data_IF_634969413250
#
_entry.id   IF_634969413250
#
_cell.length_a   1.000
_cell.length_b   1.000
_cell.length_c   1.000
_cell.angle_alpha   90.00
_cell.angle_beta   90.00
_cell.angle_gamma   90.00
#
_symmetry.space_group_name_H-M   'P 1'
#
loop_
_entity.id
_entity.type
_entity.pdbx_description
1 polymer ?
#
# COMPACT_ATOMS: atom_id res chain seq x y z
N UNK A 1 -7.47 2.79 16.21
CA UNK A 1 -8.29 3.68 16.51
C UNK A 1 -8.74 4.33 15.09
N UNK A 2 -10.06 4.37 14.56
CA UNK A 2 -10.39 4.82 13.66
C UNK A 2 -10.68 7.06 13.22
N UNK A 3 -10.69 7.40 12.51
CA UNK A 3 -10.62 8.87 13.11
C UNK A 3 -10.54 9.35 11.47
N UNK A 4 -10.36 10.84 11.85
CA UNK A 4 -10.39 11.93 10.97
C UNK A 4 -9.44 11.96 10.34
N UNK A 5 -8.20 12.44 9.63
CA UNK A 5 -7.27 13.48 9.58
C UNK A 5 -7.42 14.75 9.78
N UNK A 6 -6.44 15.46 10.52
CA UNK A 6 -6.18 16.47 10.75
C UNK A 6 -5.82 17.89 9.23
N UNK A 7 -6.53 18.76 9.15
CA UNK A 7 -6.71 20.13 7.94
C UNK A 7 -5.14 19.80 7.85
N UNK A 8 -3.70 20.21 6.94
CA UNK A 8 -3.26 20.85 7.10
C UNK A 8 -3.07 21.27 5.33
N UNK A 9 -1.71 22.07 4.70
CA UNK A 9 -1.51 22.50 3.57
C UNK A 9 -1.13 20.98 2.78
N UNK A 10 -0.78 19.98 3.26
CA UNK A 10 -0.85 18.88 2.31
C UNK A 10 -1.82 18.02 2.20
N UNK A 11 -2.83 18.17 3.44
CA UNK A 11 -4.32 17.64 2.91
C UNK A 11 -5.47 18.68 3.25
N UNK A 12 -5.88 19.12 2.82
CA UNK A 12 -7.08 20.70 2.75
C UNK A 12 -8.55 20.08 3.14
N UNK A 13 -8.78 18.76 3.57
CA UNK A 13 -9.81 17.84 3.84
C UNK A 13 -9.53 17.04 4.81
N UNK A 14 -10.84 17.53 6.39
CA UNK A 14 -10.61 16.06 6.55
C UNK A 14 -11.88 15.22 5.92
N UNK A 15 -11.12 13.95 6.05
CA UNK A 15 -11.82 12.63 5.80
C UNK A 15 -11.63 11.74 7.06
N UNK A 16 -13.22 10.56 6.45
CA UNK A 16 -13.08 9.88 7.59
C UNK A 16 -12.77 8.55 6.49
N UNK A 17 -12.36 7.28 7.30
CA UNK A 17 -12.54 6.22 6.83
C UNK A 17 -13.61 5.96 6.25
N UNK A 18 -13.60 5.07 4.72
CA UNK A 18 -14.63 4.48 4.41
C UNK A 18 -14.34 2.87 4.37
N UNK A 19 -15.21 2.12 5.36
CA UNK A 19 -14.47 1.07 5.25
C UNK A 19 -15.93 -0.07 5.51
N UNK A 20 -15.62 -1.28 4.49
CA UNK A 20 -16.58 -2.09 4.70
C UNK A 20 -17.24 -2.76 5.47
N UNK A 21 -18.51 -3.17 6.04
CA UNK A 21 -18.81 -3.80 7.47
C UNK A 21 -18.37 -5.17 7.95
N UNK A 22 -18.13 -5.79 6.98
CA UNK A 22 -17.69 -7.16 6.93
C UNK A 22 -16.19 -7.05 7.13
N UNK A 23 -15.41 -5.49 7.33
CA UNK A 23 -14.33 -5.72 7.59
C UNK A 23 -13.80 -5.49 9.16
N UNK A 24 -13.12 -6.10 9.74
CA UNK A 24 -12.67 -6.21 11.05
C UNK A 24 -11.04 -5.40 11.20
N UNK A 25 -10.98 -4.27 11.91
CA UNK A 25 -9.92 -3.33 12.32
C UNK A 25 -9.96 -3.60 13.93
N UNK A 26 -8.60 -4.22 13.94
CA UNK A 26 -8.11 -3.96 15.77
C UNK A 26 -8.31 -3.28 16.61
N UNK A 27 -9.07 -3.08 17.73
CA UNK A 27 -8.51 -1.73 18.40
C UNK A 27 -7.12 -1.52 18.95
N UNK A 28 -6.38 -2.04 18.57
CA UNK A 28 -5.12 -1.41 18.57
C UNK A 28 -4.38 -0.71 17.40
N UNK A 29 -5.29 -1.28 16.45
CA UNK A 29 -4.63 -0.51 14.86
C UNK A 29 -4.93 1.17 14.63
N UNK A 30 -4.88 1.97 13.99
CA UNK A 30 -4.95 2.95 13.33
C UNK A 30 -4.95 2.64 11.87
N UNK A 31 -6.37 3.69 11.86
CA UNK A 31 -6.89 3.57 10.21
C UNK A 31 -7.43 5.09 10.26
N UNK A 32 -6.48 6.27 9.81
CA UNK A 32 -6.92 7.38 9.66
C UNK A 32 -7.24 8.38 8.18
N UNK A 33 -8.50 8.67 7.78
CA UNK A 33 -8.01 10.28 7.17
C UNK A 33 -9.22 9.54 6.01
N UNK A 34 -8.23 9.78 4.62
CA UNK A 34 -8.86 8.92 2.97
C UNK A 34 -8.45 7.91 2.99
N UNK A 35 -9.38 7.04 3.19
CA UNK A 35 -8.81 5.67 3.43
C UNK A 35 -10.47 4.73 3.17
N UNK A 36 -10.00 4.47 2.36
CA UNK A 36 -11.35 2.76 1.81
C UNK A 36 -10.49 1.61 2.04
N UNK A 37 -11.23 0.80 2.79
CA UNK A 37 -11.15 -0.62 2.74
C UNK A 37 -12.15 -1.19 2.48
N UNK A 38 -11.61 -2.26 1.43
CA UNK A 38 -12.61 -3.11 0.95
C UNK A 38 -13.39 -4.51 2.07
N UNK A 39 -14.05 -5.42 1.58
CA UNK A 39 -14.36 -6.47 2.17
C UNK A 39 -13.65 -7.06 2.76
N UNK A 40 -14.15 -7.89 3.66
CA UNK A 40 -13.61 -9.19 4.38
C UNK A 40 -12.01 -8.66 5.02
N UNK A 41 -11.70 -7.67 4.92
CA UNK A 41 -10.22 -7.01 5.31
C UNK A 41 -9.88 -7.69 6.93
N UNK A 42 -8.61 -8.05 7.41
CA UNK A 42 -8.21 -7.93 8.42
C UNK A 42 -7.20 -7.45 8.83
N UNK A 43 -7.25 -6.20 9.77
CA UNK A 43 -6.13 -4.77 10.23
C UNK A 43 -6.00 -5.25 11.37
N UNK A 44 -4.55 -6.08 11.62
CA UNK A 44 -4.31 -6.69 13.04
C UNK A 44 -3.72 -5.87 13.58
N UNK A 45 -3.18 -6.10 14.89
CA UNK A 45 -2.73 -5.32 16.00
C UNK A 45 -1.38 -4.32 15.63
N UNK A 46 -1.45 -3.16 16.13
CA UNK A 46 -0.54 -2.09 15.99
C UNK A 46 -0.01 -1.65 14.20
N UNK A 47 -1.23 -2.08 13.43
CA UNK A 47 -1.40 -1.21 12.28
C UNK A 47 -1.53 -0.14 12.10
N UNK A 48 -0.82 0.36 10.98
CA UNK A 48 -1.04 1.87 10.83
C UNK A 48 -1.57 2.23 9.39
N UNK A 49 -2.50 2.54 8.87
CA UNK A 49 -3.25 3.06 7.86
C UNK A 49 -3.70 4.41 7.56
N UNK A 50 -2.99 5.17 6.75
CA UNK A 50 -3.03 6.75 7.16
C UNK A 50 -3.03 6.89 6.05
N UNK A 51 -4.24 7.77 5.86
CA UNK A 51 -5.09 8.53 4.04
C UNK A 51 -4.78 9.99 4.43
N UNK A 52 -3.63 10.73 5.07
CA UNK A 52 -3.77 12.05 5.60
C UNK A 52 -2.97 12.70 4.47
N UNK A 53 -2.76 12.42 3.38
CA UNK A 53 -1.66 13.37 2.45
C UNK A 53 -2.40 13.44 1.37
N UNK A 54 -3.94 13.43 1.09
CA UNK A 54 -4.71 13.99 0.19
C UNK A 54 -5.57 13.55 -0.38
N UNK A 55 -5.31 12.88 -1.22
CA UNK A 55 -5.46 11.19 -1.92
C UNK A 55 -5.50 10.67 -1.68
N UNK A 56 -6.88 9.37 -1.78
CA UNK A 56 -7.32 8.29 -1.02
C UNK A 56 -6.10 6.81 -1.09
N UNK A 57 -5.93 6.58 -0.15
CA UNK A 57 -5.24 5.69 -0.02
C UNK A 57 -6.25 4.22 -0.10
N UNK A 58 -6.18 2.98 -1.10
CA UNK A 58 -7.48 1.87 -1.25
C UNK A 58 -6.76 0.60 -0.92
N UNK A 59 -7.51 -0.14 -0.21
CA UNK A 59 -6.97 -1.80 -0.27
C UNK A 59 -8.33 -2.64 -0.42
N UNK A 60 -8.31 -3.26 -1.35
CA UNK A 60 -9.02 -4.04 -2.38
C UNK A 60 -9.69 -5.30 -0.82
N UNK A 61 -10.67 -5.91 -2.00
CA UNK A 61 -11.22 -6.73 -0.53
C UNK A 61 -10.45 -8.06 -0.59
N UNK A 62 -10.76 -9.37 0.37
CA UNK A 62 -10.04 -10.18 0.69
C UNK A 62 -8.55 -10.40 1.10
N UNK A 63 -7.97 -8.75 1.18
CA UNK A 63 -6.46 -8.69 1.82
C UNK A 63 -6.35 -8.75 3.32
N UNK A 64 -5.23 -8.44 3.67
CA UNK A 64 -4.99 -9.02 4.81
C UNK A 64 -3.71 -8.07 5.37
N UNK A 65 -3.92 -6.95 6.51
CA UNK A 65 -2.95 -5.94 6.89
C UNK A 65 -2.53 -6.56 8.55
N UNK A 66 -1.08 -7.38 8.04
CA UNK A 66 -0.59 -7.97 9.13
C UNK A 66 -0.20 -6.86 10.42
N UNK A 67 0.59 -7.48 11.86
CA UNK A 67 1.28 -6.86 12.76
C UNK A 67 1.69 -5.50 12.54
N UNK A 68 1.52 -4.61 12.86
CA UNK A 68 2.78 -3.71 12.46
C UNK A 68 3.44 -3.51 11.17
N UNK A 69 2.09 -3.14 10.27
CA UNK A 69 2.50 -2.99 9.18
C UNK A 69 2.36 -1.28 8.57
N UNK A 70 2.88 -0.50 7.77
CA UNK A 70 2.44 0.69 7.69
C UNK A 70 2.26 1.06 6.30
N UNK A 71 0.96 1.60 5.87
CA UNK A 71 0.46 2.07 4.57
C UNK A 71 0.61 3.45 4.93
N UNK A 72 1.46 3.84 3.82
CA UNK A 72 1.44 5.70 3.90
C UNK A 72 1.88 6.09 2.97
N UNK A 73 1.70 7.41 2.44
CA UNK A 73 2.36 8.43 1.31
C UNK A 73 3.30 9.36 1.42
N UNK A 74 3.60 10.03 -0.09
CA UNK A 74 4.52 11.17 -0.07
C UNK A 74 3.30 12.03 0.23
N UNK A 75 3.37 13.50 0.32
CA UNK A 75 2.06 14.33 0.10
C UNK A 75 1.55 14.31 -1.30
N UNK A 76 0.77 14.29 -1.12
CA UNK A 76 -0.14 14.00 -2.80
C UNK A 76 -0.89 15.53 -3.07
N UNK A 77 -0.65 16.66 -2.46
CA UNK A 77 -1.85 17.46 -2.57
C UNK A 77 -1.12 18.67 -1.80
N UNK A 78 -1.10 20.08 -1.94
CA UNK A 78 -0.41 21.28 -1.47
C UNK A 78 -0.61 22.20 -1.86
N UNK A 79 -1.23 22.65 -0.46
CA UNK A 79 -2.70 24.18 -0.33
C UNK A 79 -3.61 23.89 -1.78
N UNK A 80 -4.12 22.53 -1.53
CA UNK A 80 -5.31 22.20 -2.31
C UNK A 80 -5.04 21.78 -3.78
N UNK A 81 -3.68 22.06 -4.33
CA UNK A 81 -3.39 21.23 -5.76
C UNK A 81 -2.90 20.08 -5.54
N UNK A 82 -3.06 19.10 -6.39
CA UNK A 82 -2.36 17.71 -6.88
C UNK A 82 -1.19 18.01 -7.07
N UNK A 83 -0.17 16.91 -6.14
CA UNK A 83 0.94 16.90 -6.60
C UNK A 83 1.38 15.65 -7.30
N UNK A 84 1.25 15.62 -8.79
CA UNK A 84 0.66 14.67 -9.31
C UNK A 84 2.20 13.42 -9.58
N UNK A 85 3.45 13.57 -9.28
CA UNK A 85 4.35 13.14 -9.47
C UNK A 85 4.46 12.12 -7.92
N UNK A 86 3.38 12.45 -7.22
CA UNK A 86 3.11 11.68 -6.13
C UNK A 86 1.51 10.81 -5.88
N UNK A 87 1.64 10.42 -7.31
CA UNK A 87 0.26 9.97 -7.62
C UNK A 87 0.40 8.51 -7.88
N UNK A 88 -0.13 7.86 -8.29
CA UNK A 88 -0.39 6.20 -8.89
C UNK A 88 -1.50 6.09 -9.40
N UNK A 89 -1.64 6.35 -10.92
CA UNK A 89 -3.35 5.39 -11.41
C UNK A 89 -2.99 4.14 -11.93
N UNK A 90 -4.77 4.41 -11.18
CA UNK A 90 -5.01 2.22 -11.52
C UNK A 90 -6.61 3.30 -12.08
N UNK A 91 -7.02 2.25 -13.34
CA UNK A 91 -8.43 1.99 -13.62
C UNK A 91 -8.97 3.10 -13.99
N UNK A 92 -7.86 4.89 -14.53
CA UNK A 92 -8.44 6.11 -14.51
C UNK A 92 -8.67 6.63 -13.44
N UNK A 93 -8.55 6.15 -12.31
CA UNK A 93 -8.06 6.69 -11.01
C UNK A 93 -7.05 7.09 -10.04
N UNK A 94 -7.01 8.27 -9.46
CA UNK A 94 -5.32 8.47 -8.45
C UNK A 94 -5.54 8.26 -7.55
N UNK A 95 -4.50 7.42 -7.07
CA UNK A 95 -4.46 7.52 -5.63
C UNK A 95 -2.96 7.37 -4.77
N UNK A 96 -3.16 8.09 -4.12
CA UNK A 96 -1.71 7.96 -3.20
C UNK A 96 -0.96 6.69 -2.97
N UNK A 97 -1.98 5.86 -2.60
CA UNK A 97 -1.13 4.28 -2.44
C UNK A 97 -2.84 2.97 -2.99
N UNK A 98 -2.28 2.15 -3.81
CA UNK A 98 -3.16 1.21 -4.14
C UNK A 98 -2.95 -0.87 -3.95
N UNK A 99 -3.79 -1.25 -3.11
CA UNK A 99 -3.63 -2.63 -2.82
C UNK A 99 -4.44 -3.20 -3.42
N UNK A 100 -4.31 -3.99 -3.90
CA UNK A 100 -5.49 -4.90 -5.13
C UNK A 100 -5.96 -5.64 -4.00
N UNK A 101 -6.99 -6.82 -4.96
CA UNK A 101 -7.87 -8.06 -4.00
C UNK A 101 -6.63 -9.20 -3.51
N UNK A 102 -7.32 -9.89 -2.19
CA UNK A 102 -6.12 -10.57 -1.78
C UNK A 102 -4.87 -10.69 -2.01
N UNK A 103 -4.54 -9.41 -1.39
CA UNK A 103 -3.00 -8.55 -1.11
C UNK A 103 -2.64 -9.51 0.44
N UNK A 104 -1.52 -10.27 -0.06
CA UNK A 104 -1.42 -10.60 1.76
C UNK A 104 0.10 -9.42 2.13
N UNK A 105 -0.35 -8.74 3.37
CA UNK A 105 1.03 -7.61 4.02
C UNK A 105 1.47 -8.33 5.08
N UNK A 106 2.45 -9.15 5.39
CA UNK A 106 3.10 -9.51 6.36
C UNK A 106 3.53 -8.85 7.60
N UNK A 107 3.85 -9.05 8.39
CA UNK A 107 4.24 -8.58 9.46
C UNK A 107 4.87 -7.42 9.60
N UNK A 108 4.90 -6.14 9.95
CA UNK A 108 6.29 -4.94 10.31
C UNK A 108 6.44 -4.60 8.44
N UNK A 109 5.44 -5.01 7.35
CA UNK A 109 5.62 -4.39 6.08
C UNK A 109 5.47 -2.70 5.61
N UNK A 110 6.09 -2.49 5.12
CA UNK A 110 5.92 -0.58 4.78
C UNK A 110 5.63 -0.67 3.51
N UNK A 111 4.28 -0.18 3.15
CA UNK A 111 4.22 0.47 1.95
C UNK A 111 4.26 2.08 1.80
N UNK A 112 4.77 2.52 1.13
CA UNK A 112 5.32 4.19 1.02
C UNK A 112 4.90 4.57 -0.18
N UNK A 113 3.92 4.94 -0.31
CA UNK A 113 3.01 5.46 -1.61
C UNK A 113 4.21 7.02 -2.27
N UNK A 114 4.09 7.16 -3.80
CA UNK A 114 3.14 6.50 -4.51
C UNK A 114 3.37 5.00 -4.77
N UNK A 115 2.49 4.42 -4.94
CA UNK A 115 2.81 2.91 -4.41
C UNK A 115 1.37 2.03 -5.04
N UNK A 116 1.84 1.08 -5.79
CA UNK A 116 1.04 -0.11 -6.11
C UNK A 116 1.31 -1.79 -6.09
N UNK A 117 0.13 -2.15 -5.31
CA UNK A 117 0.30 -3.80 -5.34
C UNK A 117 -0.65 -4.15 -5.87
N UNK A 118 -0.53 -5.15 -7.09
CA UNK A 118 -1.97 -5.76 -7.63
C UNK A 118 -2.28 -7.16 -6.82
N UNK A 119 -3.32 -7.42 -7.38
CA UNK A 119 -4.18 -8.47 -6.91
C UNK A 119 -3.19 -9.85 -6.75
N UNK A 120 -3.84 -10.59 -5.54
CA UNK A 120 -3.02 -12.12 -5.41
C UNK A 120 -1.42 -12.37 -4.84
N UNK A 121 -0.90 -10.96 -4.42
CA UNK A 121 0.54 -10.68 -4.37
C UNK A 121 0.65 -10.96 -2.84
N UNK A 122 2.22 -11.59 -2.26
CA UNK A 122 2.54 -11.18 -0.88
C UNK A 122 3.54 -10.51 -0.92
N UNK A 123 2.98 -9.95 0.05
CA UNK A 123 4.55 -9.21 0.69
C UNK A 123 5.39 -9.59 1.88
N UNK A 124 6.36 -10.46 1.97
CA UNK A 124 6.76 -10.67 2.97
C UNK A 124 7.40 -10.04 4.16
N UNK A 125 7.34 -10.27 5.24
CA UNK A 125 8.02 -9.28 6.67
C UNK A 125 8.84 -8.61 6.40
N UNK A 126 8.47 -7.24 7.03
CA UNK A 126 9.72 -6.35 6.82
C UNK A 126 10.30 -5.88 5.93
N UNK A 127 9.21 -6.08 4.88
CA UNK A 127 9.83 -5.39 3.36
C UNK A 127 9.36 -4.02 3.15
N UNK A 128 10.01 -3.20 2.37
CA UNK A 128 9.46 -1.72 2.14
C UNK A 128 9.45 -1.69 0.51
N UNK A 129 8.06 -1.22 0.17
CA UNK A 129 7.65 -0.97 -1.04
C UNK A 129 7.82 0.44 -1.11
N UNK A 130 8.49 1.47 -2.23
CA UNK A 130 8.13 2.54 -1.80
C UNK A 130 8.74 3.39 -2.89
N UNK A 131 7.33 3.90 -3.49
CA UNK A 131 7.36 4.48 -5.44
C UNK A 131 7.56 3.74 -5.87
N UNK A 132 6.83 2.03 -6.05
CA UNK A 132 7.24 1.17 -6.73
C UNK A 132 5.79 0.23 -7.05
N UNK A 133 5.93 -0.10 -8.03
CA UNK A 133 4.55 -1.00 -8.55
C UNK A 133 4.25 -2.21 -8.64
N UNK A 134 4.17 -3.07 -8.42
CA UNK A 134 3.72 -4.63 -7.46
C UNK A 134 2.98 -5.16 -9.10
N UNK A 135 3.22 -6.27 -9.50
CA UNK A 135 2.26 -6.81 -10.45
C UNK A 135 1.49 -7.99 -9.72
N UNK A 136 0.55 -8.47 -10.18
CA UNK A 136 -0.25 -9.00 -9.71
C UNK A 136 0.58 -10.93 -9.99
N UNK A 137 0.08 -11.09 -8.60
CA UNK A 137 0.52 -12.69 -8.20
C UNK A 137 2.16 -12.92 -8.49
N UNK A 138 2.75 -11.72 -7.52
CA UNK A 138 4.21 -12.08 -7.38
C UNK A 138 4.29 -12.51 -5.45
N UNK A 139 5.10 -13.03 -5.64
CA UNK A 139 5.37 -13.14 -4.03
C UNK A 139 6.74 -12.24 -4.14
N UNK A 140 6.79 -11.72 -3.02
CA UNK A 140 7.93 -10.65 -2.37
C UNK A 140 8.54 -11.20 -0.96
N UNK A 141 9.52 -11.78 -0.95
CA UNK A 141 9.79 -12.30 0.15
C UNK A 141 10.26 -11.79 1.52
N UNK A 142 10.65 -12.35 2.94
CA UNK A 142 10.76 -11.37 3.94
C UNK A 142 12.03 -9.99 3.58
N UNK A 143 12.12 -9.29 4.21
CA UNK A 143 13.22 -7.82 3.98
C UNK A 143 14.05 -7.40 2.79
N UNK A 144 12.68 -7.65 2.05
CA UNK A 144 12.84 -7.28 0.47
C UNK A 144 13.39 -5.37 0.67
N UNK A 145 13.75 -4.76 -0.17
CA UNK A 145 13.43 -3.39 -0.52
C UNK A 145 13.09 -2.97 -2.07
N UNK A 146 11.76 -2.93 -2.16
CA UNK A 146 11.51 -2.07 -3.79
C UNK A 146 11.94 -0.71 -3.61
N UNK A 147 12.58 0.18 -4.50
CA UNK A 147 12.86 1.90 -4.44
C UNK A 147 12.61 2.55 -5.92
N UNK A 148 11.20 2.82 -6.40
CA UNK A 148 11.24 3.34 -7.54
C UNK A 148 11.03 2.75 -9.22
N UNK A 149 10.94 1.31 -8.72
CA UNK A 149 10.57 0.03 -10.18
C UNK A 149 9.53 -0.58 -9.88
N UNK A 150 9.05 -1.04 -11.10
CA UNK A 150 8.08 -1.72 -11.54
C UNK A 150 8.56 -3.26 -11.62
N UNK A 151 7.98 -3.99 -10.81
CA UNK A 151 7.98 -5.38 -11.16
C UNK A 151 6.96 -6.08 -11.80
N UNK A 152 7.31 -6.36 -13.15
CA UNK A 152 6.30 -6.95 -13.56
C UNK A 152 4.83 -8.37 -12.87
N UNK A 153 3.90 -8.98 -13.36
CA UNK A 153 3.09 -9.94 -13.08
C UNK A 153 4.18 -11.13 -12.83
N UNK A 154 3.71 -11.96 -11.75
CA UNK A 154 4.14 -13.40 -11.33
C UNK A 154 5.86 -13.41 -11.13
N UNK A 155 5.85 -12.47 -10.59
CA UNK A 155 7.08 -12.18 -10.33
C UNK A 155 7.38 -12.70 -8.84
N UNK A 156 8.68 -13.61 -8.58
CA UNK A 156 9.53 -13.93 -7.47
C UNK A 156 10.40 -13.03 -7.08
N UNK A 157 10.79 -12.19 -5.80
CA UNK A 157 11.43 -11.46 -5.10
C UNK A 157 12.20 -12.19 -4.42
N UNK A 158 13.59 -12.92 -4.68
CA UNK A 158 13.93 -13.39 -3.06
C UNK A 158 14.20 -12.39 -2.03
N UNK A 159 14.26 -13.35 -0.93
CA UNK A 159 14.64 -12.72 0.83
C UNK A 159 16.05 -11.68 0.59
N UNK A 160 15.91 -10.66 1.29
CA UNK A 160 16.78 -9.70 1.31
C UNK A 160 17.26 -8.40 -0.01
N UNK A 161 16.49 -9.02 -0.96
CA UNK A 161 16.86 -8.21 -1.85
C UNK A 161 16.48 -7.03 -1.79
N UNK A 162 17.41 -5.62 -2.78
CA UNK A 162 17.49 -4.49 -2.66
C UNK A 162 16.91 -3.99 -3.90
N UNK A 163 16.28 -3.53 -4.53
CA UNK A 163 15.96 -3.46 -6.35
C UNK A 163 15.33 -1.98 -6.12
N UNK A 164 16.66 -0.85 -6.77
CA UNK A 164 16.48 0.08 -7.01
C UNK A 164 16.12 0.78 -8.59
N UNK A 165 16.84 -0.39 -9.71
CA UNK A 165 16.82 -0.05 -10.71
C UNK A 165 15.79 -1.28 -11.64
N UNK A 166 15.35 -0.45 -12.89
CA UNK A 166 14.41 -0.95 -13.75
C UNK A 166 15.02 -2.35 -13.81
N UNK A 167 16.47 -2.10 -14.26
CA UNK A 167 16.99 -3.48 -15.08
C UNK A 167 17.03 -5.01 -14.44
N UNK A 168 17.43 -4.43 -12.59
CA UNK A 168 17.76 -5.29 -11.78
C UNK A 168 15.88 -5.78 -11.61
N UNK A 169 14.97 -4.72 -11.72
CA UNK A 169 13.78 -5.74 -11.34
C UNK A 169 12.95 -6.34 -13.07
N UNK A 170 13.74 -5.99 -14.16
CA UNK A 170 13.37 -6.91 -15.24
C UNK A 170 13.68 -8.25 -15.44
N UNK A 171 14.73 -8.57 -14.53
CA UNK A 171 15.37 -9.65 -14.65
C UNK A 171 15.11 -10.67 -13.18
N UNK A 172 14.18 -10.31 -12.22
CA UNK A 172 14.01 -10.78 -11.32
C UNK A 172 12.69 -12.35 -11.94
N UNK A 173 13.17 -13.42 -11.66
CA UNK A 173 12.30 -14.77 -12.03
C UNK A 173 11.24 -14.62 -11.74
N UNK A 174 10.77 -15.83 -12.89
CA UNK A 174 9.02 -15.89 -12.22
C UNK A 174 9.19 -16.47 -11.74
N UNK A 175 7.80 -16.72 -11.00
CA UNK A 175 7.01 -17.82 -10.36
C UNK A 175 6.54 -19.55 -10.98
N UNK A 176 8.10 -20.15 -10.71
CA UNK A 176 7.59 -21.40 -11.21
C UNK A 176 6.31 -22.11 -10.88
N UNK A 177 4.97 -22.48 -11.39
CA UNK A 177 3.73 -23.40 -10.55
C UNK A 177 4.39 -24.80 -10.57
#
# INVERSE_FOLDING_TARGET
MIGKNVVTDFSARASEPDIDPSTFVHPLASVIGNVHLGKNIMVSPTASVRGDEGQPLFVGDDSNIQDGVVIHALETEMNGQPVTKNLCEVDGRSYAVYIGNRVSLAHQVQIHGPAVVRDDTFVGMKSLIFKSVVGQNCVIEPGVILMGVRVADRRYVPAGSVVKTQAEADVLPEITS
#
